data_IF_292785318945
#
_entry.id   IF_292785318945
#
_cell.length_a   1.000
_cell.length_b   1.000
_cell.length_c   1.000
_cell.angle_alpha   90.00
_cell.angle_beta   90.00
_cell.angle_gamma   90.00
#
_symmetry.space_group_name_H-M   'P 1'
#
loop_
_entity.id
_entity.type
_entity.pdbx_description
1 polymer ?
#
# COMPACT_ATOMS: atom_id res chain seq x y z
N UNK A 1 10.78 40.89 -6.14
CA UNK A 1 11.18 40.24 -4.38
C UNK A 1 9.40 40.18 -3.87
N UNK A 2 8.26 40.11 -4.08
CA UNK A 2 7.02 40.11 -3.54
C UNK A 2 6.58 38.55 -3.69
N UNK A 3 6.35 38.54 -4.97
CA UNK A 3 6.35 37.18 -5.82
C UNK A 3 7.09 36.19 -5.38
N UNK A 4 8.69 36.10 -5.22
CA UNK A 4 9.20 34.96 -4.89
C UNK A 4 8.95 35.04 -3.61
N UNK A 5 8.78 35.82 -2.74
CA UNK A 5 8.32 34.59 -1.37
C UNK A 5 7.33 34.41 -1.31
N UNK A 6 6.17 34.34 -1.47
CA UNK A 6 4.96 34.32 -1.77
C UNK A 6 4.61 32.41 -2.50
N UNK A 7 5.53 32.51 -3.29
CA UNK A 7 6.09 31.14 -4.17
C UNK A 7 6.90 29.82 -3.62
N UNK A 8 7.85 30.77 -1.94
CA UNK A 8 8.29 29.92 -1.17
C UNK A 8 7.68 29.11 -0.37
N UNK A 9 6.26 29.93 0.20
CA UNK A 9 5.66 29.33 1.37
C UNK A 9 4.65 28.55 0.75
N UNK A 10 4.09 28.49 -0.35
CA UNK A 10 3.85 27.24 -1.26
C UNK A 10 4.66 26.02 -1.23
N UNK A 11 5.74 26.33 -1.75
CA UNK A 11 7.02 25.53 -2.23
C UNK A 11 7.30 25.05 -0.65
N UNK A 12 7.41 25.53 0.37
CA UNK A 12 7.95 25.06 1.89
C UNK A 12 6.73 24.08 2.28
N UNK A 13 4.99 25.06 2.28
CA UNK A 13 4.08 24.05 2.40
C UNK A 13 3.94 22.63 1.32
N UNK A 14 4.29 22.46 -0.02
CA UNK A 14 4.58 21.20 -0.73
C UNK A 14 5.56 20.46 -0.41
N UNK A 15 7.00 20.88 0.18
CA UNK A 15 7.67 19.73 0.91
C UNK A 15 7.68 19.47 2.40
N UNK A 16 7.02 19.81 3.36
CA UNK A 16 6.52 19.40 4.22
C UNK A 16 5.03 18.40 4.08
N UNK A 17 4.14 18.36 3.13
CA UNK A 17 3.54 17.16 2.77
C UNK A 17 3.65 16.03 1.77
N UNK A 18 4.86 16.67 1.03
CA UNK A 18 5.69 15.47 0.46
C UNK A 18 6.77 14.78 0.97
N UNK A 19 7.02 15.07 2.63
CA UNK A 19 7.39 14.08 3.78
C UNK A 19 6.89 13.16 4.11
N UNK A 20 5.17 13.60 4.25
CA UNK A 20 4.34 13.04 4.73
C UNK A 20 3.73 11.74 3.20
N UNK A 21 4.19 11.79 2.16
CA UNK A 21 3.83 11.27 1.14
C UNK A 21 4.98 9.84 0.74
N UNK A 22 6.23 10.43 1.42
CA UNK A 22 7.33 9.11 1.13
C UNK A 22 7.20 8.02 2.48
N UNK A 23 6.51 9.23 3.67
CA UNK A 23 6.35 7.70 4.94
C UNK A 23 5.31 6.58 4.53
N UNK A 24 4.46 7.14 4.23
CA UNK A 24 2.75 6.23 3.85
C UNK A 24 3.38 4.96 3.23
N UNK A 25 3.72 5.06 1.99
CA UNK A 25 4.49 3.61 1.28
C UNK A 25 5.47 3.06 2.54
N UNK A 26 6.03 3.40 2.68
CA UNK A 26 6.86 2.84 3.78
C UNK A 26 6.27 1.77 4.83
N UNK A 27 5.11 2.57 5.46
CA UNK A 27 4.27 1.86 6.17
C UNK A 27 3.35 0.84 5.66
N UNK A 28 2.93 0.80 4.74
CA UNK A 28 2.03 0.23 3.68
C UNK A 28 3.02 -1.17 3.63
N UNK A 29 4.47 -0.64 2.65
CA UNK A 29 4.67 -1.90 2.79
C UNK A 29 5.15 -2.89 3.95
N UNK A 30 5.62 -2.24 4.97
CA UNK A 30 5.41 -2.54 6.12
C UNK A 30 3.99 -3.97 6.45
N UNK A 31 2.97 -3.05 6.68
CA UNK A 31 1.76 -4.43 6.65
C UNK A 31 1.64 -5.11 5.41
N UNK A 32 2.28 -4.85 4.78
CA UNK A 32 1.43 -5.69 3.47
C UNK A 32 3.19 -7.15 3.78
N UNK A 33 4.20 -6.87 3.95
CA UNK A 33 5.11 -8.00 4.34
C UNK A 33 5.02 -8.75 5.33
N UNK A 34 4.75 -7.77 6.47
CA UNK A 34 3.87 -8.47 8.01
C UNK A 34 2.90 -9.71 7.04
N UNK A 35 1.77 -9.51 6.65
CA UNK A 35 1.02 -10.12 5.86
C UNK A 35 1.52 -11.12 5.30
N UNK A 36 1.91 -10.57 4.27
CA UNK A 36 2.70 -12.15 3.54
C UNK A 36 3.38 -12.73 4.17
N UNK A 37 4.07 -12.83 5.18
CA UNK A 37 4.89 -13.76 5.84
C UNK A 37 4.28 -14.39 6.79
N UNK A 38 3.25 -13.97 7.32
CA UNK A 38 2.54 -14.55 8.06
C UNK A 38 1.05 -15.69 7.64
N UNK A 39 0.72 -14.87 6.66
CA UNK A 39 -0.61 -15.76 5.52
C UNK A 39 0.07 -16.62 5.02
N UNK A 40 0.89 -16.48 3.55
CA UNK A 40 1.14 -16.97 2.55
C UNK A 40 1.48 -18.80 2.78
N UNK A 41 2.85 -18.29 3.48
CA UNK A 41 3.75 -19.81 3.96
C UNK A 41 2.76 -20.63 5.10
N UNK A 42 1.61 -19.87 5.78
CA UNK A 42 0.77 -20.69 6.89
C UNK A 42 -0.45 -21.46 5.77
N UNK A 43 -1.06 -21.55 4.19
CA UNK A 43 -1.71 -21.30 3.76
C UNK A 43 -1.04 -22.27 2.43
N UNK A 44 0.27 -22.34 2.13
CA UNK A 44 0.79 -22.92 1.67
C UNK A 44 0.98 -24.22 1.76
N UNK A 45 1.33 -24.47 3.51
CA UNK A 45 1.43 -25.47 4.33
C UNK A 45 0.39 -26.79 4.61
N UNK A 46 -1.02 -25.85 4.30
CA UNK A 46 -1.92 -26.08 4.24
C UNK A 46 -2.62 -27.04 3.25
N UNK A 47 -2.52 -26.50 2.60
CA UNK A 47 -2.66 -26.83 0.67
C UNK A 47 -2.24 -27.39 -0.01
N UNK A 48 -0.83 -27.61 -0.10
CA UNK A 48 0.28 -27.89 -1.08
C UNK A 48 -0.16 -30.01 -0.63
N UNK A 49 0.10 -30.71 -1.22
CA UNK A 49 0.31 -31.88 -0.88
C UNK A 49 2.00 -32.40 -0.56
N UNK A 50 1.08 -33.55 0.46
CA UNK A 50 2.74 -34.25 1.30
C UNK A 50 3.93 -33.94 0.94
N UNK A 51 3.67 -34.44 -0.91
CA UNK A 51 5.17 -34.96 -1.46
C UNK A 51 5.69 -33.47 -1.98
N UNK A 52 4.86 -31.96 -2.01
CA UNK A 52 6.03 -30.62 -1.93
C UNK A 52 6.21 -29.97 -0.76
N UNK A 53 5.84 -30.74 0.46
CA UNK A 53 5.98 -30.33 2.01
C UNK A 53 7.65 -29.92 1.96
N UNK A 54 7.87 -30.86 1.37
CA UNK A 54 9.70 -30.73 1.63
C UNK A 54 10.28 -29.50 1.47
N UNK A 55 9.79 -29.23 -0.15
CA UNK A 55 10.07 -27.65 -0.68
C UNK A 55 9.10 -26.50 -0.74
N UNK A 56 8.42 -26.61 0.43
CA UNK A 56 7.27 -25.66 1.11
C UNK A 56 8.26 -23.91 1.18
N UNK A 57 9.35 -24.18 1.58
CA UNK A 57 10.11 -22.63 1.76
C UNK A 57 10.51 -22.26 0.19
N UNK A 58 11.04 -23.31 -0.83
CA UNK A 58 12.06 -23.14 -2.39
C UNK A 58 10.44 -22.43 -2.70
N UNK A 59 8.95 -23.04 -2.75
CA UNK A 59 7.78 -22.79 -3.42
C UNK A 59 7.94 -21.51 -2.88
N UNK A 60 7.97 -20.90 -1.51
CA UNK A 60 7.58 -19.55 -0.65
C UNK A 60 8.58 -18.74 -1.38
N UNK A 61 9.46 -18.54 -1.49
CA UNK A 61 10.63 -17.88 -1.51
C UNK A 61 11.16 -17.63 -2.79
N UNK A 62 10.28 -18.57 -3.78
CA UNK A 62 11.16 -18.69 -5.37
C UNK A 62 9.94 -18.73 -6.47
N UNK A 63 9.25 -17.49 -7.03
CA UNK A 63 8.40 -17.32 -7.81
C UNK A 63 8.46 -17.92 -9.48
N UNK A 64 9.96 -18.18 -9.65
CA UNK A 64 9.79 -19.26 -10.64
C UNK A 64 9.46 -20.41 -10.36
N UNK A 65 10.07 -21.11 -9.66
CA UNK A 65 9.57 -22.72 -8.73
C UNK A 65 7.88 -22.43 -8.93
N UNK A 66 7.43 -21.94 -8.29
CA UNK A 66 5.69 -21.63 -8.47
C UNK A 66 5.22 -21.84 -10.21
N UNK A 67 5.71 -20.96 -11.12
CA UNK A 67 5.44 -21.19 -12.32
C UNK A 67 5.68 -22.34 -13.25
N UNK A 68 6.45 -23.47 -12.52
CA UNK A 68 6.63 -24.69 -13.05
C UNK A 68 5.55 -25.35 -12.88
N UNK A 69 4.52 -25.72 -12.07
CA UNK A 69 3.78 -26.41 -12.07
C UNK A 69 2.76 -25.46 -12.88
N UNK A 70 2.12 -26.89 -14.00
CA UNK A 70 1.26 -26.44 -14.70
C UNK A 70 -0.13 -26.41 -14.33
N UNK A 71 -0.48 -25.80 -14.86
CA UNK A 71 -3.00 -25.78 -14.80
C UNK A 71 -2.87 -27.45 -14.96
N UNK A 72 -3.67 -28.01 -14.06
CA UNK A 72 -3.82 -29.23 -13.74
C UNK A 72 -3.77 -30.04 -13.01
N UNK A 73 -2.12 -29.80 -12.31
CA UNK A 73 -1.70 -30.10 -11.18
C UNK A 73 -2.45 -29.71 -9.79
N UNK A 74 -2.02 -30.74 -8.98
CA UNK A 74 -2.57 -30.64 -7.58
C UNK A 74 -1.91 -29.11 -6.81
N UNK A 75 -0.74 -28.96 -7.30
CA UNK A 75 0.05 -27.64 -7.02
C UNK A 75 -0.57 -26.52 -7.21
N UNK A 76 -0.78 -26.25 -8.36
CA UNK A 76 -1.10 -25.11 -8.88
C UNK A 76 -2.62 -24.34 -8.39
N UNK A 77 -4.06 -25.01 -8.08
CA UNK A 77 -4.85 -24.44 -6.96
C UNK A 77 -4.44 -23.97 -5.80
N UNK A 78 -3.30 -24.71 -5.31
CA UNK A 78 -3.19 -24.78 -4.10
C UNK A 78 -2.68 -23.48 -3.81
N UNK A 79 -1.01 -23.03 -5.11
CA UNK A 79 -0.70 -21.59 -4.62
C UNK A 79 -1.81 -20.81 -4.81
N UNK A 80 -2.60 -21.12 -6.00
CA UNK A 80 -3.20 -20.07 -6.27
C UNK A 80 -4.21 -19.57 -5.33
N UNK A 81 -4.91 -20.28 -4.73
CA UNK A 81 -5.37 -20.05 -3.37
C UNK A 81 -5.04 -19.45 -2.13
N UNK A 82 -3.57 -20.32 -2.01
CA UNK A 82 -2.95 -19.23 -0.94
C UNK A 82 -2.39 -17.93 -1.39
N UNK A 83 -2.45 -17.41 -2.02
CA UNK A 83 -2.20 -16.19 -2.67
C UNK A 83 -3.65 -15.35 -3.33
N UNK A 84 -4.52 -16.11 -3.26
CA UNK A 84 -6.10 -15.00 -3.30
C UNK A 84 -6.25 -14.48 -1.07
N UNK A 85 -6.06 -15.65 -0.73
CA UNK A 85 -6.80 -15.58 0.57
C UNK A 85 -5.33 -14.31 1.16
N UNK A 86 -3.81 -14.69 0.97
CA UNK A 86 -2.81 -13.41 1.49
C UNK A 86 -3.36 -12.05 0.78
N UNK A 87 -3.58 -11.80 -0.40
CA UNK A 87 -3.79 -10.71 -1.36
C UNK A 87 -5.89 -10.05 -0.17
N UNK A 88 -6.46 -10.91 -0.37
CA UNK A 88 -7.81 -10.74 0.77
C UNK A 88 -7.15 -10.32 1.63
N UNK A 89 -5.89 -10.29 2.59
CA UNK A 89 -6.30 -10.10 3.92
C UNK A 89 -5.15 -8.53 3.44
N UNK A 90 -4.24 -8.27 2.73
CA UNK A 90 -3.73 -6.98 2.07
C UNK A 90 -5.09 -5.99 1.91
N UNK A 91 -5.58 -6.01 0.92
CA UNK A 91 -7.31 -5.86 0.70
C UNK A 91 -8.15 -5.24 1.53
N UNK A 92 -8.29 -6.03 2.95
CA UNK A 92 -8.78 -5.31 4.10
C UNK A 92 -8.14 -4.55 4.87
N UNK A 93 -6.78 -5.20 5.02
CA UNK A 93 -6.02 -3.70 5.66
C UNK A 93 -5.97 -2.59 4.72
N UNK A 94 -5.69 -2.25 3.49
CA UNK A 94 -5.54 -1.37 2.72
C UNK A 94 -6.91 -0.87 2.83
N UNK A 95 -8.22 -1.13 3.40
CA UNK A 95 -9.61 -0.62 3.02
C UNK A 95 -9.77 -0.29 4.36
N UNK A 96 -9.30 -0.65 5.38
CA UNK A 96 -9.36 -0.30 6.70
C UNK A 96 -8.83 0.95 7.01
N UNK A 97 -7.38 1.48 6.25
CA UNK A 97 -6.63 2.46 6.54
C UNK A 97 -7.16 3.16 5.75
N UNK A 98 -7.70 3.18 4.56
CA UNK A 98 -8.54 4.08 3.36
C UNK A 98 -9.22 4.80 4.05
N UNK A 99 -10.32 4.25 4.67
CA UNK A 99 -11.75 4.42 5.77
C UNK A 99 -11.28 5.38 6.52
N UNK A 100 -10.40 4.81 7.41
CA UNK A 100 -9.39 6.02 8.28
C UNK A 100 -8.72 7.03 7.73
N UNK A 101 -8.12 7.47 6.75
CA UNK A 101 -7.86 8.66 6.16
C UNK A 101 -8.89 9.52 5.64
N UNK A 102 -9.75 8.64 4.88
CA UNK A 102 -11.05 9.57 4.80
C UNK A 102 -11.89 10.08 6.33
N UNK A 103 -12.20 9.66 6.89
CA UNK A 103 -12.49 10.08 8.43
C UNK A 103 -11.98 11.24 8.87
N UNK A 104 -10.67 11.26 8.47
CA UNK A 104 -9.42 11.87 8.95
C UNK A 104 -9.79 13.65 8.12
N UNK A 105 -10.00 13.72 6.45
CA UNK A 105 -10.39 14.51 6.09
C UNK A 105 -11.65 14.92 6.47
N UNK A 106 -12.44 14.31 6.59
CA UNK A 106 -14.16 14.81 6.80
C UNK A 106 -14.02 15.53 7.94
N UNK A 107 -12.98 15.14 8.98
CA UNK A 107 -12.92 15.92 10.31
C UNK A 107 -11.88 17.16 10.08
N UNK A 108 -11.45 17.35 8.77
CA UNK A 108 -10.83 18.91 8.84
C UNK A 108 -11.54 19.98 8.68
N UNK A 109 -11.27 20.85 9.41
CA UNK A 109 -11.90 22.50 9.47
C UNK A 109 -11.99 22.72 8.06
N UNK A 110 -13.23 23.02 7.46
CA UNK A 110 -13.40 23.99 6.28
C UNK A 110 -13.36 25.36 6.18
N UNK A 111 -12.06 25.93 5.97
CA UNK A 111 -11.56 27.09 5.77
C UNK A 111 -12.06 27.67 4.74
N UNK A 112 -13.15 28.67 4.82
CA UNK A 112 -13.57 29.26 3.88
C UNK A 112 -12.20 30.32 2.99
N UNK A 113 -12.02 29.69 1.83
CA UNK A 113 -11.02 30.50 1.16
C UNK A 113 -11.37 31.77 0.28
N UNK A 114 -12.80 31.40 -0.03
CA UNK A 114 -13.40 32.76 -0.86
C UNK A 114 -13.88 33.85 0.02
N UNK A 115 -13.38 35.10 -0.32
CA UNK A 115 -12.88 36.35 -0.07
C UNK A 115 -11.70 36.51 0.63
N UNK A 116 -10.56 35.45 0.69
CA UNK A 116 -9.08 36.00 1.35
C UNK A 116 -8.65 37.35 -0.35
N UNK A 117 -8.02 38.00 0.47
CA UNK A 117 -7.48 38.92 -0.14
C UNK A 117 -6.15 38.20 -1.48
N UNK A 118 -6.17 37.72 -2.21
CA UNK A 118 -5.02 37.11 -3.05
C UNK A 118 -4.16 38.15 -3.38
N UNK A 119 -3.13 38.45 -2.55
CA UNK A 119 -2.02 39.56 -2.94
C UNK A 119 -1.64 39.55 -4.25
N UNK A 120 -1.98 38.95 -5.63
CA UNK A 120 -1.94 39.06 -7.05
C UNK A 120 -2.06 40.55 -7.72
N UNK A 121 -2.58 41.12 -6.85
CA UNK A 121 -3.14 42.60 -7.73
C UNK A 121 -2.49 43.81 -7.10
N UNK A 122 -1.23 43.71 -6.97
CA UNK A 122 -0.34 44.45 -6.64
C UNK A 122 0.88 45.08 -7.66
N UNK A 123 0.50 44.52 -9.02
CA UNK A 123 1.54 45.21 -10.01
C UNK A 123 0.89 45.79 -11.29
N UNK A 124 0.49 47.08 -10.91
CA UNK A 124 0.38 47.96 -12.28
C UNK A 124 1.24 49.26 -11.84
#
# INVERSE_FOLDING_TARGET
MAAAAEQQYIVFSQSVLGLFGDIGPAVGLTIFAAIWQAILPSKLSADLPDTDQADLLLIYDFLPTQLTFLPGTTERPAIQHAYSDTQRGMLIASTVISALGLAAVVLWRDIKVIGIRQTKDQAA
#
